data_IF_393508052960
#
_entry.id   IF_393508052960
#
_cell.length_a   1.000
_cell.length_b   1.000
_cell.length_c   1.000
_cell.angle_alpha   90.00
_cell.angle_beta   90.00
_cell.angle_gamma   90.00
#
_symmetry.space_group_name_H-M   'P 1'
#
loop_
_entity.id
_entity.type
_entity.pdbx_description
1 polymer ?
#
# COMPACT_ATOMS: atom_id res chain seq x y z
N UNK A 1 34.41 -0.82 -25.37
CA UNK A 1 35.10 -2.00 -23.90
C UNK A 1 33.87 -2.05 -23.20
N UNK A 2 33.03 -2.91 -23.15
CA UNK A 2 31.82 -3.54 -22.16
C UNK A 2 32.69 -4.12 -20.60
N UNK A 3 32.99 -3.20 -19.90
CA UNK A 3 33.57 -3.97 -18.98
C UNK A 3 32.61 -5.22 -18.07
N UNK A 4 32.68 -6.66 -18.51
CA UNK A 4 32.34 -7.77 -17.92
C UNK A 4 32.51 -6.98 -16.39
N UNK A 5 31.62 -6.92 -15.38
CA UNK A 5 31.58 -6.98 -14.12
C UNK A 5 31.09 -8.48 -14.01
N UNK A 6 32.09 -8.68 -13.05
CA UNK A 6 32.31 -9.96 -12.46
C UNK A 6 31.31 -10.18 -11.88
N UNK A 7 30.40 -11.39 -11.92
CA UNK A 7 28.98 -11.71 -10.95
C UNK A 7 29.21 -11.62 -9.58
N UNK A 8 29.31 -10.75 -8.69
CA UNK A 8 29.87 -11.22 -7.02
C UNK A 8 28.80 -12.22 -6.75
N UNK A 9 28.78 -13.38 -6.22
CA UNK A 9 27.85 -14.85 -5.76
C UNK A 9 28.39 -14.64 -4.29
N UNK A 10 28.76 -12.97 -3.92
CA UNK A 10 28.98 -13.22 -2.19
C UNK A 10 27.21 -13.06 -1.64
N UNK A 11 27.10 -13.79 -0.73
CA UNK A 11 25.98 -13.49 0.09
C UNK A 11 26.24 -12.60 1.50
N UNK A 12 25.48 -11.35 1.66
CA UNK A 12 24.09 -11.25 0.86
C UNK A 12 24.53 -10.63 -0.64
N UNK A 13 23.42 -10.75 -1.54
CA UNK A 13 23.90 -10.70 -3.12
C UNK A 13 23.80 -8.90 -2.88
N UNK A 14 25.10 -8.33 -3.42
CA UNK A 14 24.93 -7.05 -3.69
C UNK A 14 24.35 -7.03 -4.99
N UNK A 15 24.71 -7.66 -5.93
CA UNK A 15 24.62 -6.82 -7.35
C UNK A 15 22.95 -6.85 -7.65
N UNK A 16 22.39 -5.81 -8.18
CA UNK A 16 20.95 -5.50 -8.15
C UNK A 16 20.33 -6.14 -9.34
N UNK A 17 20.87 -6.34 -10.37
CA UNK A 17 20.70 -7.61 -11.29
C UNK A 17 20.39 -9.17 -10.83
N UNK A 18 21.11 -9.60 -10.08
CA UNK A 18 21.28 -11.07 -9.13
C UNK A 18 20.10 -10.95 -8.48
N UNK A 19 19.78 -9.75 -7.98
CA UNK A 19 18.69 -9.74 -6.64
C UNK A 19 17.27 -9.75 -7.47
N UNK A 20 17.75 -9.09 -8.76
CA UNK A 20 15.99 -9.25 -9.60
C UNK A 20 15.64 -9.96 -10.47
N UNK A 21 16.74 -11.04 -10.85
CA UNK A 21 16.36 -12.17 -11.20
C UNK A 21 16.23 -12.99 -10.30
N UNK A 22 16.75 -12.86 -9.02
CA UNK A 22 16.23 -14.28 -7.73
C UNK A 22 14.55 -13.94 -7.37
N UNK A 23 14.45 -12.68 -7.57
CA UNK A 23 13.39 -11.77 -7.18
C UNK A 23 12.33 -12.43 -8.33
N UNK A 24 12.09 -12.77 -9.60
CA UNK A 24 11.84 -12.93 -10.89
C UNK A 24 11.16 -14.52 -10.67
N UNK A 25 12.84 -15.53 -10.06
CA UNK A 25 12.41 -16.59 -10.21
C UNK A 25 11.50 -17.09 -9.10
N UNK A 26 11.67 -16.49 -8.24
CA UNK A 26 10.35 -16.64 -6.60
C UNK A 26 9.47 -16.08 -7.67
N UNK A 27 8.78 -15.27 -7.81
CA UNK A 27 7.51 -14.84 -8.34
C UNK A 27 7.39 -15.75 -9.60
N UNK A 28 7.88 -16.49 -9.98
CA UNK A 28 7.38 -17.61 -10.81
C UNK A 28 7.60 -19.09 -10.29
N UNK A 29 8.18 -19.39 -9.45
CA UNK A 29 8.45 -20.19 -8.62
C UNK A 29 7.71 -21.16 -8.31
N UNK A 30 7.14 -19.81 -6.47
CA UNK A 30 6.45 -19.77 -5.65
C UNK A 30 5.18 -20.51 -5.52
N UNK A 31 4.60 -19.62 -6.77
CA UNK A 31 2.82 -19.80 -7.35
C UNK A 31 2.72 -21.59 -8.10
N UNK A 32 4.09 -21.76 -8.51
CA UNK A 32 3.81 -23.03 -9.34
C UNK A 32 4.12 -23.96 -8.11
N UNK A 33 4.99 -23.89 -7.35
CA UNK A 33 5.36 -24.89 -6.14
C UNK A 33 4.27 -24.99 -5.04
N UNK A 34 3.31 -24.29 -4.79
CA UNK A 34 2.55 -23.81 -3.95
C UNK A 34 0.92 -24.00 -4.11
N UNK A 35 0.89 -23.84 -5.33
CA UNK A 35 -0.58 -24.56 -6.28
C UNK A 35 -0.38 -26.05 -5.69
N UNK A 36 0.62 -27.04 -5.84
CA UNK A 36 0.64 -28.19 -5.26
C UNK A 36 0.07 -28.57 -3.97
N UNK A 37 0.06 -27.44 -3.46
CA UNK A 37 -0.25 -27.52 -1.71
C UNK A 37 -1.47 -27.04 -1.09
N UNK A 38 -2.40 -26.41 -2.75
CA UNK A 38 -3.49 -25.26 -2.12
C UNK A 38 -3.41 -24.39 -1.51
N UNK A 39 -2.27 -24.00 -1.22
CA UNK A 39 -1.67 -22.71 -0.64
C UNK A 39 -2.08 -21.33 -1.42
N UNK A 40 -2.69 -20.34 -1.57
CA UNK A 40 -2.83 -19.27 -2.38
C UNK A 40 -1.72 -18.46 -2.36
N UNK A 41 -1.55 -17.94 -3.83
CA UNK A 41 0.11 -17.65 -4.33
C UNK A 41 0.32 -16.74 -3.76
N UNK A 42 -0.20 -15.47 -3.11
CA UNK A 42 -0.34 -14.58 -2.23
C UNK A 42 0.71 -14.92 -1.21
N UNK A 43 -0.02 -15.77 -0.13
CA UNK A 43 0.51 -16.23 1.04
C UNK A 43 1.77 -16.93 0.65
N UNK A 44 2.07 -17.65 -0.19
CA UNK A 44 3.41 -18.28 -0.69
C UNK A 44 4.45 -17.56 -1.06
N UNK A 45 3.95 -16.23 -1.83
CA UNK A 45 4.98 -15.55 -1.96
C UNK A 45 5.75 -14.73 -0.55
N UNK A 46 5.09 -14.00 -0.02
CA UNK A 46 5.23 -13.85 1.79
C UNK A 46 6.25 -14.35 1.79
N UNK A 47 5.35 -15.89 2.46
CA UNK A 47 6.29 -17.13 2.96
C UNK A 47 8.01 -17.34 2.45
N UNK A 48 8.09 -16.65 0.99
CA UNK A 48 9.10 -16.90 -0.21
C UNK A 48 9.81 -15.47 0.37
N UNK A 49 9.77 -14.62 0.77
CA UNK A 49 10.16 -13.66 0.85
C UNK A 49 10.69 -13.26 2.20
N UNK A 50 10.06 -14.03 3.29
CA UNK A 50 10.43 -14.03 4.61
C UNK A 50 11.52 -14.80 4.86
N UNK A 51 11.43 -16.19 3.75
CA UNK A 51 12.43 -17.19 3.76
C UNK A 51 14.14 -16.49 3.20
N UNK A 52 13.99 -15.73 2.05
CA UNK A 52 15.26 -15.21 1.23
C UNK A 52 16.00 -13.68 2.06
N UNK A 53 14.64 -12.92 3.07
CA UNK A 53 15.11 -12.11 3.36
C UNK A 53 15.60 -11.73 4.88
N UNK A 54 16.10 -10.90 5.04
CA UNK A 54 17.57 -10.17 6.43
C UNK A 54 17.41 -11.44 7.54
N UNK A 55 15.90 -11.85 7.91
CA UNK A 55 15.57 -12.90 8.73
C UNK A 55 15.68 -13.79 9.01
N UNK A 56 15.52 -14.53 7.51
CA UNK A 56 15.82 -15.81 6.69
C UNK A 56 17.16 -16.18 6.51
N UNK A 57 17.22 -16.53 5.43
CA UNK A 57 18.51 -17.08 4.89
C UNK A 57 19.46 -16.06 4.74
N UNK A 58 19.46 -15.03 4.82
CA UNK A 58 19.77 -13.65 4.28
C UNK A 58 20.38 -13.63 3.25
N UNK A 59 19.67 -13.98 2.12
CA UNK A 59 20.02 -13.89 0.82
C UNK A 59 20.00 -12.31 -0.29
N UNK A 60 19.42 -11.91 0.16
CA UNK A 60 18.85 -10.17 -0.08
C UNK A 60 18.48 -9.50 1.39
N UNK A 61 18.78 -8.48 1.17
CA UNK A 61 19.04 -7.57 1.86
C UNK A 61 18.11 -6.07 1.80
N UNK A 62 17.10 -5.86 2.49
CA UNK A 62 16.08 -4.34 2.29
C UNK A 62 17.04 -3.61 2.18
N UNK A 63 17.40 -3.35 0.59
CA UNK A 63 17.88 -1.75 -0.08
C UNK A 63 17.02 -1.42 -0.40
N UNK A 64 17.84 0.04 -1.16
CA UNK A 64 16.52 1.17 -1.84
C UNK A 64 15.73 0.46 -3.19
N UNK A 65 16.41 -0.50 -3.78
CA UNK A 65 16.18 -0.94 -5.08
C UNK A 65 14.91 -2.14 -4.90
N UNK A 66 15.17 -2.97 -3.59
CA UNK A 66 13.76 -3.92 -3.11
C UNK A 66 12.78 -2.85 -2.66
N UNK A 67 12.79 -1.62 -1.75
CA UNK A 67 11.71 -0.67 -1.59
C UNK A 67 11.03 -0.30 -2.57
N UNK A 68 12.41 0.43 -3.72
CA UNK A 68 11.33 1.18 -4.68
C UNK A 68 10.65 0.14 -5.28
N UNK A 69 11.34 -0.87 -5.94
CA UNK A 69 9.91 -2.15 -6.50
C UNK A 69 8.99 -2.39 -5.90
N UNK A 70 9.13 -3.01 -4.77
CA UNK A 70 7.99 -2.86 -3.71
C UNK A 70 6.91 -2.00 -3.78
N UNK A 71 7.50 -0.77 -3.43
CA UNK A 71 6.47 0.82 -3.53
C UNK A 71 6.06 1.01 -5.07
N UNK A 72 6.59 0.62 -6.17
CA UNK A 72 5.75 0.60 -7.34
C UNK A 72 4.83 -0.71 -7.68
N UNK A 73 5.17 -1.59 -6.91
CA UNK A 73 4.11 -2.58 -7.33
C UNK A 73 2.99 -2.21 -6.86
N UNK A 74 3.12 -1.54 -4.98
CA UNK A 74 1.59 -0.98 -4.58
C UNK A 74 0.78 -0.31 -5.20
N UNK A 75 2.21 1.15 -5.82
CA UNK A 75 0.88 1.86 -6.54
C UNK A 75 0.58 1.49 -7.61
N UNK A 76 1.14 0.20 -8.22
CA UNK A 76 0.72 -0.38 -9.65
C UNK A 76 -1.07 -0.78 -9.18
N UNK A 77 -0.71 -1.49 -7.76
CA UNK A 77 -1.90 -2.88 -7.85
C UNK A 77 -3.53 -1.43 -7.07
N UNK A 78 -3.19 -0.21 -6.38
CA UNK A 78 -4.09 0.45 -6.36
C UNK A 78 -4.28 1.65 -7.15
N UNK A 79 -3.41 1.72 -8.42
CA UNK A 79 -3.90 2.25 -9.77
C UNK A 79 -4.67 1.65 -10.27
N UNK A 80 -4.74 0.10 -10.49
CA UNK A 80 -5.40 -0.56 -11.16
C UNK A 80 -6.78 -1.25 -10.45
N UNK A 81 -6.68 -0.84 -9.16
CA UNK A 81 -8.09 -0.85 -8.13
C UNK A 81 -8.96 0.41 -8.60
N UNK A 82 -8.19 1.79 -8.43
CA UNK A 82 -9.01 2.77 -8.89
C UNK A 82 -9.65 2.89 -10.35
N UNK A 83 -8.95 2.21 -11.63
CA UNK A 83 -9.79 2.13 -12.84
C UNK A 83 -10.55 1.29 -12.54
N UNK A 84 -11.17 0.25 -12.25
CA UNK A 84 -11.97 -1.18 -11.74
C UNK A 84 -13.40 -0.17 -11.57
N UNK A 85 -12.97 0.56 -10.50
CA UNK A 85 -14.02 1.02 -9.30
C UNK A 85 -14.81 2.08 -10.35
N UNK A 86 -16.42 1.50 -10.00
CA UNK A 86 -17.63 2.15 -10.88
C UNK A 86 -17.73 3.74 -9.61
N UNK A 87 -17.59 4.89 -10.34
CA UNK A 87 -17.01 5.86 -10.08
C UNK A 87 -18.62 6.12 -9.26
N UNK A 88 -19.91 5.83 -10.40
CA UNK A 88 -20.96 6.38 -9.58
C UNK A 88 -21.62 5.48 -8.70
N UNK A 89 -21.29 4.01 -8.73
CA UNK A 89 -21.49 3.16 -7.37
C UNK A 89 -20.92 3.41 -6.04
N UNK A 90 -19.73 3.68 -6.28
CA UNK A 90 -18.98 4.29 -5.45
C UNK A 90 -19.34 5.76 -4.64
N UNK A 91 -19.77 6.82 -5.47
CA UNK A 91 -20.27 7.97 -5.42
C UNK A 91 -21.48 8.02 -4.35
N UNK A 92 -22.68 6.70 -4.82
CA UNK A 92 -23.64 6.49 -4.34
C UNK A 92 -24.00 5.54 -2.99
N UNK A 93 -22.78 5.17 -2.64
CA UNK A 93 -22.33 4.07 -1.42
C UNK A 93 -20.75 4.84 -0.47
N UNK A 94 -20.41 6.01 -0.51
CA UNK A 94 -19.83 7.04 -0.26
C UNK A 94 -19.72 6.80 0.75
N UNK A 95 -20.99 7.09 2.06
CA UNK A 95 -21.40 7.01 3.18
C UNK A 95 -21.10 5.71 3.88
N UNK A 96 -21.00 4.40 3.30
CA UNK A 96 -21.02 3.54 3.33
C UNK A 96 -19.50 3.08 3.89
N UNK A 97 -18.74 3.44 2.60
CA UNK A 97 -17.67 3.42 2.52
C UNK A 97 -16.81 4.26 3.64
N UNK A 98 -17.25 5.37 4.02
CA UNK A 98 -16.97 6.01 4.90
C UNK A 98 -17.21 5.38 6.62
N UNK A 99 -18.29 5.26 6.74
CA UNK A 99 -18.65 4.14 8.01
C UNK A 99 -17.78 3.02 7.59
N UNK A 100 -17.95 1.94 6.98
CA UNK A 100 -16.40 0.68 6.94
C UNK A 100 -15.54 1.16 7.26
N UNK A 101 -14.73 2.55 6.39
CA UNK A 101 -13.35 2.48 6.97
C UNK A 101 -13.14 3.39 8.44
N UNK A 102 -14.46 3.98 8.81
CA UNK A 102 -13.90 4.43 9.82
C UNK A 102 -13.87 3.01 11.66
N UNK A 103 -14.68 2.46 11.14
CA UNK A 103 -15.09 1.58 11.91
C UNK A 103 -14.00 0.34 11.91
N UNK A 104 -13.21 0.20 10.35
CA UNK A 104 -11.88 -0.64 10.36
C UNK A 104 -10.84 -0.45 10.84
N UNK A 105 -10.73 1.20 11.03
CA UNK A 105 -9.83 1.60 10.84
C UNK A 105 -9.59 1.98 13.22
N UNK A 106 -10.90 2.56 13.52
CA UNK A 106 -10.69 2.62 14.61
C UNK A 106 -10.52 1.87 15.79
N UNK A 107 -11.24 0.79 15.04
CA UNK A 107 -11.29 -0.27 16.42
C UNK A 107 -10.18 -1.20 16.39
N UNK A 108 -9.41 -1.50 15.25
CA UNK A 108 -8.24 -1.83 15.66
C UNK A 108 -7.50 -0.82 16.31
N UNK A 109 -7.16 0.52 15.47
CA UNK A 109 -6.90 1.57 16.49
C UNK A 109 -6.30 1.28 17.78
N UNK A 110 -7.54 1.60 18.12
CA UNK A 110 -8.23 1.57 19.68
C UNK A 110 -7.53 0.18 20.74
N UNK A 111 -7.88 -1.33 20.04
CA UNK A 111 -7.39 -2.63 20.44
C UNK A 111 -5.97 -2.52 20.72
N UNK A 112 -5.41 -2.73 19.32
CA UNK A 112 -3.67 -2.47 18.90
C UNK A 112 -2.74 -1.63 20.06
N UNK A 113 -3.63 0.12 20.43
CA UNK A 113 -3.05 0.54 21.30
C UNK A 113 -2.90 0.45 22.55
N UNK A 114 -3.98 0.14 23.00
CA UNK A 114 -4.07 -0.84 24.31
C UNK A 114 -3.63 -2.15 24.44
N UNK A 115 -3.61 -3.11 23.71
CA UNK A 115 -2.47 -4.05 23.61
C UNK A 115 -1.27 -3.68 23.58
N UNK A 116 -0.83 -2.93 22.77
CA UNK A 116 0.58 -2.06 22.87
C UNK A 116 1.06 -1.50 24.12
N UNK A 117 0.33 -1.37 24.73
CA UNK A 117 0.36 -0.11 26.17
C UNK A 117 0.53 -1.20 27.53
N UNK A 118 -0.61 -2.03 27.38
CA UNK A 118 -0.60 -2.60 28.25
C UNK A 118 -0.46 -4.02 28.45
N UNK A 119 -0.06 -4.71 27.59
CA UNK A 119 0.46 -6.57 27.23
C UNK A 119 1.92 -6.21 26.89
N UNK A 120 2.53 -5.53 25.69
CA UNK A 120 3.81 -4.97 24.94
C UNK A 120 4.22 -3.98 25.70
N UNK A 121 3.86 -3.57 27.37
CA UNK A 121 4.63 -2.21 28.06
C UNK A 121 5.24 -1.33 26.81
N UNK A 122 5.05 -0.94 25.69
CA UNK A 122 5.47 0.04 25.57
C UNK A 122 5.19 1.15 25.53
N UNK A 123 5.92 2.80 25.46
CA UNK A 123 5.61 3.89 25.10
C UNK A 123 4.42 3.89 24.31
N UNK A 124 3.74 5.11 24.40
CA UNK A 124 1.89 5.57 23.72
C UNK A 124 2.74 5.52 22.31
N UNK A 125 3.38 6.32 22.01
CA UNK A 125 4.06 6.86 20.58
C UNK A 125 4.24 5.76 19.62
N UNK A 126 5.26 4.52 20.43
CA UNK A 126 4.96 2.81 19.60
C UNK A 126 3.77 2.52 19.80
N UNK A 127 2.98 2.65 20.87
CA UNK A 127 1.63 1.71 20.43
C UNK A 127 0.99 1.88 19.72
N UNK A 128 0.58 3.32 19.47
CA UNK A 128 -0.02 4.45 18.52
C UNK A 128 0.36 3.89 17.15
N UNK A 129 1.74 4.07 16.94
CA UNK A 129 2.37 3.73 15.51
C UNK A 129 2.49 1.95 15.33
N UNK A 130 2.01 0.95 16.00
CA UNK A 130 2.28 -0.32 15.98
C UNK A 130 0.47 -0.31 15.67
N UNK A 131 -0.51 -0.34 16.17
CA UNK A 131 -1.77 0.17 16.04
C UNK A 131 -1.91 0.64 14.75
N UNK A 132 -1.41 1.99 14.30
CA UNK A 132 -2.06 2.30 13.01
C UNK A 132 -1.44 1.61 11.43
N UNK A 133 -0.51 0.80 11.77
CA UNK A 133 -0.13 -0.68 10.92
C UNK A 133 -1.11 -1.76 10.87
N UNK A 134 -2.10 -2.32 12.18
CA UNK A 134 -3.06 -3.04 12.22
C UNK A 134 -4.15 -2.33 11.83
N UNK A 135 -4.60 -1.15 11.78
CA UNK A 135 -5.62 -0.42 10.70
C UNK A 135 -5.63 -0.22 9.42
N UNK A 136 -4.66 -0.09 8.90
CA UNK A 136 -4.15 -0.45 7.68
C UNK A 136 -4.47 -1.68 6.93
N UNK A 137 -5.42 -1.22 6.13
CA UNK A 137 -5.75 -3.22 5.56
C UNK A 137 -5.01 -2.19 3.81
N UNK A 138 -4.46 -3.23 3.22
CA UNK A 138 -3.78 -3.29 2.09
C UNK A 138 -4.94 -4.17 0.93
N UNK A 139 -4.87 -3.85 -0.04
CA UNK A 139 -6.05 -4.42 -0.88
C UNK A 139 -5.21 -5.89 -1.69
N UNK A 140 -4.74 -6.39 -0.92
CA UNK A 140 -4.33 -7.86 -1.57
C UNK A 140 -5.38 -8.70 -1.74
N UNK A 141 -6.19 -9.15 -1.31
CA UNK A 141 -7.48 -9.54 -1.82
C UNK A 141 -7.70 -9.10 -3.05
N UNK A 142 -7.63 -7.70 -3.72
CA UNK A 142 -8.35 -7.44 -5.14
C UNK A 142 -7.63 -7.99 -6.20
N UNK A 143 -6.78 -8.66 -6.53
CA UNK A 143 -5.86 -9.16 -7.87
C UNK A 143 -6.94 -10.44 -7.84
N UNK A 144 -7.41 -11.43 -6.60
CA UNK A 144 -8.46 -12.43 -6.33
C UNK A 144 -9.85 -11.86 -6.76
N UNK A 145 -10.46 -11.18 -6.20
CA UNK A 145 -11.82 -10.54 -6.84
C UNK A 145 -11.88 -10.10 -8.03
N UNK A 146 -10.78 -9.71 -8.93
CA UNK A 146 -10.67 -8.98 -10.39
C UNK A 146 -10.66 -10.57 -11.01
N UNK A 147 -10.02 -11.40 -10.61
CA UNK A 147 -9.89 -12.54 -11.24
C UNK A 147 -11.14 -13.40 -11.19
N UNK A 148 -11.99 -13.43 -10.28
CA UNK A 148 -13.41 -14.02 -9.82
C UNK A 148 -14.66 -13.28 -10.79
N UNK A 149 -14.08 -11.49 -11.58
CA UNK A 149 -15.44 -10.80 -12.09
C UNK A 149 -15.98 -10.37 -11.30
N UNK A 150 -15.84 -10.28 -9.76
CA UNK A 150 -16.83 -9.79 -8.62
C UNK A 150 -16.95 -8.32 -8.27
N UNK A 151 -15.21 -7.87 -9.04
CA UNK A 151 -15.22 -6.45 -8.71
C UNK A 151 -16.17 -5.24 -8.64
N UNK A 152 -17.26 -5.85 -9.65
CA UNK A 152 -17.99 -4.35 -9.81
C UNK A 152 -19.61 -5.02 -8.38
N UNK A 153 -19.37 -5.61 -7.40
CA UNK A 153 -19.85 -6.15 -6.43
C UNK A 153 -19.94 -4.96 -5.43
N UNK A 154 -20.92 -4.45 -5.23
CA UNK A 154 -21.54 -3.23 -4.04
C UNK A 154 -20.60 -3.36 -2.68
N UNK A 155 -20.71 -4.79 -2.29
CA UNK A 155 -19.44 -5.06 -1.08
C UNK A 155 -18.00 -4.79 -1.51
N UNK A 156 -17.72 -4.64 -2.49
CA UNK A 156 -16.50 -4.79 -3.05
C UNK A 156 -15.69 -3.35 -3.22
N UNK A 157 -17.23 -2.84 -3.80
CA UNK A 157 -16.83 -1.07 -4.17
C UNK A 157 -16.63 -0.31 -2.67
N UNK A 158 -17.81 -0.93 -1.41
CA UNK A 158 -17.33 -0.35 -0.47
C UNK A 158 -16.14 -0.57 0.35
N UNK A 159 -15.70 -1.77 0.31
CA UNK A 159 -14.71 -2.30 1.08
C UNK A 159 -13.49 -1.37 0.57
N UNK A 160 -12.98 -1.59 -1.25
CA UNK A 160 -11.90 -0.77 -1.60
C UNK A 160 -12.07 1.43 -1.35
N UNK A 161 -13.30 1.34 -1.10
CA UNK A 161 -13.39 3.04 -0.63
C UNK A 161 -13.19 2.92 0.94
N UNK A 162 -13.46 2.29 1.49
CA UNK A 162 -13.06 2.23 2.87
C UNK A 162 -11.38 1.91 3.20
N UNK A 163 -10.79 1.25 2.45
CA UNK A 163 -9.56 0.81 2.72
C UNK A 163 -9.09 1.75 2.03
N UNK A 164 -9.05 2.89 1.02
CA UNK A 164 -8.81 4.15 0.73
C UNK A 164 -8.82 5.26 1.94
N UNK A 165 -9.78 4.89 2.63
CA UNK A 165 -9.88 5.44 4.25
C UNK A 165 -8.88 5.48 4.90
N UNK A 166 -8.68 4.46 5.52
CA UNK A 166 -7.78 3.71 6.08
C UNK A 166 -6.52 3.78 5.94
N UNK A 167 -5.68 3.62 4.72
CA UNK A 167 -4.80 3.74 4.64
C UNK A 167 -4.46 5.43 4.48
N UNK A 168 -5.21 6.31 4.17
CA UNK A 168 -5.29 7.77 4.10
C UNK A 168 -5.01 8.58 6.06
N UNK A 169 -5.88 7.75 6.75
CA UNK A 169 -5.59 7.84 8.22
C UNK A 169 -4.48 7.48 8.48
N UNK A 170 -4.24 6.33 8.23
CA UNK A 170 -2.76 5.65 8.48
C UNK A 170 -1.13 6.43 8.78
N UNK A 171 -1.65 6.75 7.19
CA UNK A 171 -0.69 7.93 6.93
C UNK A 171 -0.66 9.26 7.84
N UNK A 172 -1.87 9.31 7.76
CA UNK A 172 -1.73 10.88 8.57
C UNK A 172 -1.46 10.36 9.97
N UNK A 173 -1.22 9.44 11.28
CA UNK A 173 -0.86 8.96 12.20
C UNK A 173 0.41 8.87 11.53
N UNK A 174 0.87 8.22 10.45
CA UNK A 174 2.48 7.70 10.87
C UNK A 174 3.23 9.28 10.89
N UNK A 175 2.46 10.29 9.96
CA UNK A 175 3.17 12.09 9.67
C UNK A 175 3.36 12.62 11.10
N UNK A 176 2.02 12.24 12.23
CA UNK A 176 1.96 13.08 13.33
C UNK A 176 3.04 12.13 14.38
N UNK A 177 3.29 10.75 14.35
CA UNK A 177 4.17 9.93 15.02
C UNK A 177 5.68 10.27 14.91
N UNK A 178 5.59 10.66 13.51
CA UNK A 178 7.28 10.74 13.17
C UNK A 178 7.63 12.41 13.07
N UNK A 179 6.52 13.26 12.94
CA UNK A 179 6.76 14.38 13.58
C UNK A 179 7.22 14.75 15.25
N UNK A 180 6.20 13.84 15.70
CA UNK A 180 6.41 13.88 17.44
C UNK A 180 7.64 13.15 17.95
N UNK A 181 7.94 12.40 16.99
CA UNK A 181 9.43 11.93 17.07
C UNK A 181 10.78 12.53 17.12
N UNK A 182 10.58 13.47 16.18
CA UNK A 182 11.75 14.48 15.61
C UNK A 182 11.46 15.39 16.46
N UNK A 183 10.73 15.65 17.40
CA UNK A 183 10.28 17.06 17.77
C UNK A 183 9.88 18.17 16.97
N UNK A 184 9.59 17.99 15.62
CA UNK A 184 9.32 18.97 15.10
C UNK A 184 7.64 19.44 15.08
N UNK A 185 6.71 19.15 15.87
CA UNK A 185 5.55 19.16 16.61
C UNK A 185 5.87 20.71 16.62
N UNK A 186 5.31 21.75 16.13
CA UNK A 186 5.15 23.23 16.31
C UNK A 186 4.11 23.54 16.58
N UNK A 187 3.41 24.58 16.31
CA UNK A 187 2.55 25.42 15.47
C UNK A 187 2.17 25.43 14.25
N UNK A 188 3.38 25.60 13.72
CA UNK A 188 3.76 25.54 12.16
C UNK A 188 3.73 24.17 11.32
N UNK A 189 3.73 23.21 12.62
CA UNK A 189 3.68 22.04 11.69
C UNK A 189 2.36 22.01 11.52
N UNK A 190 1.15 22.00 12.34
CA UNK A 190 0.06 21.58 11.75
C UNK A 190 -0.63 22.47 10.99
N UNK A 191 -0.35 23.86 11.00
CA UNK A 191 -0.78 24.89 9.71
C UNK A 191 -0.44 24.07 8.36
N UNK A 192 0.93 23.27 8.26
CA UNK A 192 1.59 23.03 7.19
C UNK A 192 0.69 21.78 6.82
N UNK A 193 0.75 21.04 7.65
CA UNK A 193 -0.21 19.33 7.75
C UNK A 193 -1.60 19.97 7.29
N UNK A 194 -2.21 21.01 7.58
CA UNK A 194 -3.56 21.14 7.31
C UNK A 194 -3.85 22.09 5.76
N UNK A 195 -2.50 22.92 5.59
CA UNK A 195 -2.41 22.97 4.18
C UNK A 195 -2.19 22.43 3.08
N UNK A 196 -1.26 21.57 3.44
CA UNK A 196 -0.91 20.41 2.70
C UNK A 196 -1.79 19.47 2.41
N UNK A 197 -2.41 19.02 3.06
CA UNK A 197 -4.02 18.23 3.14
C UNK A 197 -4.96 18.85 2.23
N UNK A 198 -4.98 20.33 2.27
CA UNK A 198 -5.82 21.18 1.67
C UNK A 198 -5.61 21.47 -0.30
N UNK A 199 -4.36 21.96 -0.06
CA UNK A 199 -3.50 21.64 -1.26
C UNK A 199 -4.01 20.37 -2.42
N UNK A 200 -3.76 19.64 -1.96
CA UNK A 200 -3.65 17.97 -2.18
C UNK A 200 -5.07 17.91 -2.80
N UNK A 201 -6.30 18.06 -1.59
CA UNK A 201 -7.71 17.77 -2.07
C UNK A 201 -8.17 18.71 -2.87
N UNK A 202 -7.57 19.69 -2.83
CA UNK A 202 -7.55 21.16 -4.18
C UNK A 202 -7.19 20.29 -5.11
N UNK A 203 -5.91 20.11 -5.42
CA UNK A 203 -5.54 19.66 -7.23
C UNK A 203 -6.19 18.35 -7.36
N UNK A 204 -6.76 17.10 -6.48
CA UNK A 204 -7.40 16.07 -6.79
C UNK A 204 -8.77 16.39 -7.01
N UNK A 205 -9.80 16.94 -6.49
CA UNK A 205 -10.63 17.18 -7.02
C UNK A 205 -11.27 18.44 -7.92
N UNK A 206 -10.57 19.55 -8.10
CA UNK A 206 -10.88 20.31 -9.33
C UNK A 206 -9.42 19.88 -10.43
N UNK A 207 -7.78 19.70 -10.21
CA UNK A 207 -6.73 19.73 -10.96
C UNK A 207 -7.10 18.47 -12.28
N UNK A 208 -7.39 17.69 -11.51
CA UNK A 208 -7.84 15.98 -12.08
C UNK A 208 -8.83 15.94 -13.03
N UNK A 209 -9.95 16.19 -12.75
CA UNK A 209 -11.31 16.77 -13.56
C UNK A 209 -11.26 17.78 -14.63
N UNK A 210 -10.69 19.25 -14.83
CA UNK A 210 -9.97 19.71 -15.43
C UNK A 210 -9.38 19.09 -16.36
N UNK A 211 -7.91 18.41 -15.82
CA UNK A 211 -7.40 17.88 -16.96
C UNK A 211 -7.74 16.79 -17.92
N UNK A 212 -8.97 15.64 -16.91
CA UNK A 212 -9.94 14.90 -17.69
C UNK A 212 -10.48 15.64 -19.10
N UNK A 213 -11.06 16.61 -18.20
CA UNK A 213 -12.01 17.25 -19.61
C UNK A 213 -11.26 17.98 -20.74
N UNK A 214 -10.40 18.36 -20.08
CA UNK A 214 -9.30 18.65 -21.33
C UNK A 214 -8.54 17.48 -22.96
N UNK A 215 -8.45 16.15 -22.15
CA UNK A 215 -8.12 15.16 -22.81
C UNK A 215 -9.44 14.32 -23.41
N UNK A 216 -10.42 14.54 -22.61
CA UNK A 216 -11.91 14.27 -23.12
C UNK A 216 -12.66 15.19 -24.20
N UNK A 217 -12.38 16.14 -24.41
CA UNK A 217 -13.01 16.91 -25.66
C UNK A 217 -13.15 16.15 -26.98
N UNK A 218 -14.24 16.40 -27.42
CA UNK A 218 -14.03 15.37 -28.52
C UNK A 218 -13.23 16.22 -29.92
N UNK A 219 -12.46 15.96 -30.63
CA UNK A 219 -11.84 16.01 -31.89
C UNK A 219 -12.81 17.35 -32.60
N UNK A 220 -12.55 18.12 -33.21
CA UNK A 220 -13.59 18.43 -34.24
C UNK A 220 -13.50 17.84 -35.91
N UNK A 221 -12.94 16.33 -35.04
CA UNK A 221 -12.80 15.44 -36.71
C UNK A 221 -14.71 14.88 -36.42
N UNK A 222 -14.49 14.53 -35.28
CA UNK A 222 -15.72 13.58 -35.14
C UNK A 222 -17.09 14.44 -35.15
N UNK A 223 -17.12 15.21 -35.54
CA UNK A 223 -19.02 15.93 -36.02
C UNK A 223 -18.66 16.19 -37.17
#
# INVERSE_FOLDING_TARGET
>A
MVLASTIDFTLPLADPVLKFLLILLIILAAPLLLNKLRIPHLLGLIIAGAIIGPHGFNLVLRDSSIILSGTAGLLYIMFLAGLEIDMADFKRNSTKSLAFGMYTFLIPMILGTVVGIWVLRFNVLTSVLLASMFASHTLIAYPIISKLGISKNKAVSITVGGTMITDTLALLVLTIIVGMATGQVNDMFWIRLGVSILIFALIVLFGFPFICLLYTSPSPRDA
#
